data_IF_204487237356
#
_entry.id   IF_204487237356
#
_cell.length_a   1.000
_cell.length_b   1.000
_cell.length_c   1.000
_cell.angle_alpha   90.00
_cell.angle_beta   90.00
_cell.angle_gamma   90.00
#
_symmetry.space_group_name_H-M   'P 1'
#
loop_
_entity.id
_entity.type
_entity.pdbx_description
1 polymer ?
#
# COMPACT_ATOMS: atom_id res chain seq x y z
N UNK A 1 -3.69 -4.18 -7.66
CA UNK A 1 -3.25 -3.38 -8.04
C UNK A 1 -2.63 -2.86 -6.58
N UNK A 2 -1.27 -2.09 -7.27
CA UNK A 2 -0.48 -1.88 -6.19
C UNK A 2 -0.84 -0.55 -4.94
N UNK A 3 -1.32 0.31 -5.82
CA UNK A 3 -2.40 1.43 -5.47
C UNK A 3 -3.47 1.16 -4.19
N UNK A 4 -3.89 0.74 -4.90
CA UNK A 4 -5.27 0.38 -3.56
C UNK A 4 -4.59 -0.37 -2.50
N UNK A 5 -3.71 -1.31 -2.32
CA UNK A 5 -3.63 -1.53 -0.85
C UNK A 5 -2.55 -0.42 -0.33
N UNK A 6 -1.52 0.52 -0.79
CA UNK A 6 -0.99 1.74 -0.44
C UNK A 6 -2.12 2.59 0.69
N UNK A 7 -3.40 2.95 -0.22
CA UNK A 7 -4.77 3.41 0.24
C UNK A 7 -5.39 2.92 1.67
N UNK A 8 -5.14 1.44 0.88
CA UNK A 8 -5.86 0.90 2.33
C UNK A 8 -5.33 0.54 3.23
N UNK A 9 -4.13 0.60 3.19
CA UNK A 9 -3.23 0.31 4.33
C UNK A 9 -3.38 1.77 5.08
N UNK A 10 -3.16 2.84 4.58
CA UNK A 10 -2.83 4.48 5.37
C UNK A 10 -4.40 4.22 5.88
N UNK A 11 -5.36 3.86 4.86
CA UNK A 11 -6.81 4.06 5.79
C UNK A 11 -6.81 3.39 7.04
N UNK A 12 -6.36 1.97 6.50
CA UNK A 12 -6.33 1.14 8.16
C UNK A 12 -5.61 2.09 9.72
N UNK A 13 -4.36 2.90 9.15
CA UNK A 13 -3.76 3.37 10.28
C UNK A 13 -4.14 4.51 11.30
N UNK A 14 -5.47 5.31 10.01
CA UNK A 14 -6.33 6.30 10.85
C UNK A 14 -7.27 6.17 11.32
N UNK A 15 -8.61 5.03 10.16
CA UNK A 15 -9.74 4.92 10.77
C UNK A 15 -10.33 3.47 11.82
N UNK A 16 -8.41 2.85 12.53
CA UNK A 16 -8.96 2.01 13.49
C UNK A 16 -9.51 2.44 14.72
N UNK A 17 -9.05 4.08 15.26
CA UNK A 17 -9.66 4.66 16.40
C UNK A 17 -10.94 4.91 16.22
N UNK A 18 -11.13 5.69 14.84
CA UNK A 18 -12.40 6.20 14.76
C UNK A 18 -12.85 6.10 13.15
N UNK A 19 -13.61 5.13 12.75
CA UNK A 19 -14.57 4.60 11.74
C UNK A 19 -15.48 5.81 11.02
N UNK A 20 -16.23 6.50 11.89
CA UNK A 20 -17.23 7.59 11.44
C UNK A 20 -15.94 8.52 10.98
N UNK A 21 -15.05 8.74 10.98
CA UNK A 21 -14.17 10.10 10.27
C UNK A 21 -13.40 10.14 9.10
N UNK A 22 -13.59 8.79 8.47
CA UNK A 22 -12.60 8.20 7.54
C UNK A 22 -12.34 9.34 6.19
N UNK A 23 -13.99 10.01 5.83
CA UNK A 23 -13.53 10.66 4.89
C UNK A 23 -12.65 12.04 5.18
N UNK A 24 -12.33 12.53 6.43
CA UNK A 24 -11.76 13.58 6.77
C UNK A 24 -9.97 13.20 6.47
N UNK A 25 -9.69 11.77 6.50
CA UNK A 25 -8.55 11.65 5.97
C UNK A 25 -8.67 10.56 4.65
N UNK A 26 -9.23 10.94 3.62
CA UNK A 26 -9.06 11.28 2.53
C UNK A 26 -8.10 11.55 1.99
N UNK A 27 -8.06 12.86 2.17
CA UNK A 27 -7.50 14.33 1.43
C UNK A 27 -5.84 13.53 2.08
N UNK A 28 -5.66 13.58 3.28
CA UNK A 28 -4.30 12.85 3.70
C UNK A 28 -3.58 11.40 2.68
N UNK A 29 -4.43 10.13 2.47
CA UNK A 29 -4.73 9.60 1.86
C UNK A 29 -4.13 9.94 0.37
N UNK A 30 -4.97 10.44 -0.15
CA UNK A 30 -4.39 10.95 -1.20
C UNK A 30 -2.85 11.70 -1.65
N UNK A 31 -2.87 12.83 -0.76
CA UNK A 31 -1.65 13.52 -0.31
C UNK A 31 -0.52 12.88 -0.45
N UNK A 32 -0.07 11.47 0.64
CA UNK A 32 0.44 10.80 0.57
C UNK A 32 0.83 9.75 -0.74
N UNK A 33 -0.15 9.18 -0.89
CA UNK A 33 0.39 8.43 -2.69
C UNK A 33 0.68 9.86 -3.45
N UNK A 34 0.53 11.10 -3.72
CA UNK A 34 0.72 11.59 -4.56
C UNK A 34 2.20 12.52 -4.67
N UNK A 35 2.86 12.14 -3.39
CA UNK A 35 3.74 12.61 -2.84
C UNK A 35 4.96 11.53 -2.57
N UNK A 36 4.38 10.16 -2.14
CA UNK A 36 5.36 8.97 -2.07
C UNK A 36 5.94 8.62 -3.84
N UNK A 37 7.12 8.50 -3.48
CA UNK A 37 8.21 7.75 -4.57
C UNK A 37 7.49 6.26 -5.01
N UNK A 38 7.32 5.70 -6.37
CA UNK A 38 6.95 4.74 -6.50
C UNK A 38 8.00 3.80 -7.06
N UNK A 39 8.14 2.31 -6.63
CA UNK A 39 9.51 1.74 -6.94
C UNK A 39 9.38 1.72 -7.88
N UNK A 40 8.58 0.97 -9.08
CA UNK A 40 8.27 0.57 -10.12
C UNK A 40 9.01 1.94 -11.20
N UNK A 41 8.74 3.33 -10.74
CA UNK A 41 9.18 4.36 -11.97
C UNK A 41 10.32 5.24 -11.29
N UNK A 42 10.57 5.02 -9.74
CA UNK A 42 11.44 6.16 -8.98
C UNK A 42 10.62 7.31 -8.77
N UNK A 43 9.93 7.76 -9.16
CA UNK A 43 9.57 8.62 -9.78
C UNK A 43 7.51 9.19 -8.42
N UNK A 44 7.33 10.00 -7.47
CA UNK A 44 6.26 10.31 -7.17
C UNK A 44 5.06 10.29 -8.53
N UNK A 45 3.78 9.60 -8.28
CA UNK A 45 2.62 10.11 -9.50
C UNK A 45 2.11 11.48 -9.35
N UNK A 46 2.85 12.64 -8.16
CA UNK A 46 2.40 14.09 -8.74
C UNK A 46 3.78 14.22 -9.56
N UNK A 47 4.96 13.97 -9.59
CA UNK A 47 5.89 14.25 -10.45
C UNK A 47 5.66 13.56 -11.71
N UNK A 48 5.09 12.72 -11.95
CA UNK A 48 5.06 12.33 -13.86
C UNK A 48 3.59 12.45 -13.94
N UNK A 49 2.59 13.34 -13.59
CA UNK A 49 1.45 14.54 -13.75
C UNK A 49 1.91 15.76 -14.12
N UNK A 50 2.59 16.15 -13.16
CA UNK A 50 3.10 17.89 -13.10
C UNK A 50 4.31 18.13 -13.45
N UNK A 51 4.89 17.03 -13.63
CA UNK A 51 6.58 17.14 -14.39
C UNK A 51 7.21 18.15 -12.88
N UNK A 52 6.92 18.28 -11.97
CA UNK A 52 7.81 19.02 -11.00
C UNK A 52 7.81 18.30 -9.59
N UNK A 53 8.63 18.67 -8.73
CA UNK A 53 8.16 17.83 -7.33
C UNK A 53 7.27 17.87 -6.43
N UNK A 54 6.58 17.44 -5.84
CA UNK A 54 5.52 17.78 -4.67
C UNK A 54 5.75 18.81 -4.34
N UNK A 55 4.67 19.85 -3.30
CA UNK A 55 5.22 20.28 -2.37
C UNK A 55 5.57 19.76 -1.36
N UNK A 56 6.63 20.91 -0.89
CA UNK A 56 6.88 19.98 0.79
C UNK A 56 6.52 21.01 1.49
N UNK A 57 5.69 20.31 2.69
CA UNK A 57 5.52 21.06 3.78
C UNK A 57 6.87 21.39 4.71
N UNK A 58 6.86 22.65 4.84
CA UNK A 58 7.48 23.07 6.15
C UNK A 58 7.92 22.84 7.30
N UNK A 59 9.04 22.41 7.79
CA UNK A 59 9.26 21.35 9.32
C UNK A 59 8.69 22.74 9.86
N UNK A 60 7.66 22.48 10.88
CA UNK A 60 7.32 23.24 11.93
C UNK A 60 7.75 23.54 13.20
N UNK A 61 8.36 24.61 13.07
CA UNK A 61 9.35 25.44 14.29
C UNK A 61 8.28 25.59 15.35
N UNK A 62 8.20 25.45 16.32
CA UNK A 62 7.96 25.78 17.77
C UNK A 62 8.00 27.20 18.03
N UNK A 63 6.71 27.90 18.12
CA UNK A 63 6.71 29.57 18.39
C UNK A 63 6.64 30.40 17.05
N UNK A 64 6.09 29.62 15.76
CA UNK A 64 6.49 30.25 14.91
C UNK A 64 5.42 31.14 14.77
N UNK A 65 4.28 30.58 15.43
CA UNK A 65 2.67 30.53 15.12
C UNK A 65 3.07 32.15 16.09
N UNK A 66 1.80 33.12 15.76
CA UNK A 66 1.73 34.41 16.86
C UNK A 66 0.31 33.98 18.13
N UNK A 67 -0.33 32.85 17.15
CA UNK A 67 -1.61 31.94 17.52
C UNK A 67 -1.55 31.15 18.72
N UNK A 68 -1.71 31.07 19.38
CA UNK A 68 -0.75 29.44 20.61
C UNK A 68 -1.72 28.39 20.41
N UNK A 69 -3.19 28.68 19.85
CA UNK A 69 -4.01 27.47 19.14
C UNK A 69 -3.32 26.74 18.04
N UNK A 70 -2.71 27.67 16.99
CA UNK A 70 -2.22 26.96 15.64
C UNK A 70 -0.72 26.50 16.23
N UNK A 71 -0.30 27.04 17.24
CA UNK A 71 0.98 26.32 17.49
C UNK A 71 0.91 25.02 18.17
N UNK A 72 -0.07 24.92 19.19
CA UNK A 72 -0.03 23.74 19.71
C UNK A 72 -0.72 22.56 18.56
N UNK A 73 -1.84 23.19 17.96
CA UNK A 73 -2.39 21.88 16.52
C UNK A 73 -1.41 21.88 15.88
N UNK A 74 -0.27 22.71 15.06
CA UNK A 74 0.59 22.14 14.38
C UNK A 74 1.83 21.12 15.36
N UNK A 75 2.26 21.50 16.34
CA UNK A 75 3.10 20.33 17.20
C UNK A 75 2.56 19.07 17.59
N UNK A 76 1.33 19.38 17.86
CA UNK A 76 0.68 18.04 18.13
C UNK A 76 0.19 17.29 16.92
N UNK A 77 0.36 17.88 15.33
CA UNK A 77 0.05 17.08 14.44
C UNK A 77 1.14 16.59 13.64
N UNK A 78 2.47 17.13 13.95
CA UNK A 78 3.59 16.87 14.00
C UNK A 78 4.14 15.20 14.49
N UNK A 79 3.73 15.37 15.59
CA UNK A 79 3.76 14.32 17.01
C UNK A 79 3.30 13.31 16.71
N UNK A 80 1.62 13.53 15.95
CA UNK A 80 1.29 12.52 15.14
C UNK A 80 1.82 11.26 13.97
N UNK A 81 1.65 12.88 13.24
CA UNK A 81 3.09 12.24 11.62
C UNK A 81 4.16 11.42 11.78
N UNK A 82 5.09 11.84 13.07
CA UNK A 82 6.37 11.21 13.44
C UNK A 82 5.90 9.52 14.15
N UNK A 83 4.38 9.79 14.95
CA UNK A 83 3.98 8.24 15.44
C UNK A 83 3.36 7.30 14.24
N UNK A 84 2.87 7.90 13.45
CA UNK A 84 2.29 7.46 11.96
C UNK A 84 3.34 7.05 11.30
N UNK A 85 4.27 7.74 10.44
CA UNK A 85 5.19 7.22 10.02
C UNK A 85 6.31 5.89 10.49
N UNK A 86 6.57 5.68 11.92
CA UNK A 86 6.65 4.87 12.26
C UNK A 86 6.44 3.27 12.62
N UNK A 87 5.01 3.62 12.76
CA UNK A 87 4.24 2.72 13.15
C UNK A 87 3.75 2.03 10.82
N UNK A 88 3.82 2.85 10.78
CA UNK A 88 3.55 2.55 8.91
C UNK A 88 4.95 1.65 8.46
N UNK A 89 5.87 2.00 9.16
CA UNK A 89 7.36 1.01 8.48
C UNK A 89 7.34 0.02 9.00
N UNK A 90 7.03 -0.13 10.66
CA UNK A 90 6.40 -1.39 11.39
C UNK A 90 5.70 -2.23 10.71
N UNK A 91 5.22 -2.04 10.07
CA UNK A 91 3.98 -2.71 9.72
C UNK A 91 4.34 -3.04 8.31
N UNK A 92 4.95 -2.61 7.44
CA UNK A 92 5.81 -2.82 6.09
C UNK A 92 6.36 -3.82 6.33
N UNK A 93 7.42 -3.64 7.64
CA UNK A 93 8.55 -4.69 7.80
C UNK A 93 7.96 -6.18 8.11
N UNK A 94 6.90 -6.21 9.15
CA UNK A 94 6.46 -7.15 9.69
C UNK A 94 5.37 -8.05 8.13
N UNK A 95 5.04 -7.07 7.39
CA UNK A 95 4.55 -7.65 5.84
C UNK A 95 5.62 -8.84 4.97
N UNK A 96 6.88 -7.48 5.05
CA UNK A 96 7.59 -8.66 4.29
C UNK A 96 8.45 -9.57 4.78
N UNK A 97 8.23 -9.72 6.19
CA UNK A 97 8.88 -10.89 6.92
C UNK A 97 8.19 -12.00 7.22
N UNK A 98 6.81 -11.96 7.06
CA UNK A 98 6.03 -13.06 6.72
C UNK A 98 5.70 -13.69 5.69
N UNK A 99 5.82 -12.58 4.36
CA UNK A 99 5.72 -12.92 3.04
C UNK A 99 7.14 -13.65 2.67
N UNK A 100 7.58 -13.41 2.69
CA UNK A 100 9.51 -14.03 2.87
C UNK A 100 9.66 -15.06 2.94
N UNK A 101 9.07 -15.48 4.53
CA UNK A 101 8.79 -16.57 5.14
C UNK A 101 8.26 -17.85 3.89
N UNK A 102 7.00 -17.27 3.95
CA UNK A 102 6.22 -18.23 3.00
C UNK A 102 6.84 -18.31 1.55
N UNK A 103 7.69 -17.44 0.54
CA UNK A 103 8.88 -17.69 -0.24
C UNK A 103 9.04 -18.58 -0.46
N UNK A 104 9.22 -19.92 -1.48
CA UNK A 104 10.44 -20.45 -1.73
C UNK A 104 10.92 -20.17 -2.96
N UNK A 105 12.08 -20.00 -2.96
CA UNK A 105 12.71 -19.84 -3.96
C UNK A 105 12.73 -21.03 -4.77
N UNK A 106 12.57 -21.04 -6.17
CA UNK A 106 12.30 -22.27 -6.95
C UNK A 106 12.37 -22.08 -8.16
N UNK A 107 13.68 -22.53 -8.54
CA UNK A 107 14.16 -22.70 -9.76
C UNK A 107 13.98 -23.61 -10.86
N UNK A 108 13.29 -23.29 -11.87
CA UNK A 108 12.61 -24.29 -12.58
C UNK A 108 13.81 -24.21 -14.24
N UNK A 109 14.13 -25.43 -14.44
CA UNK A 109 14.92 -25.76 -15.88
C UNK A 109 14.25 -25.97 -16.96
N UNK A 110 14.51 -25.97 -17.88
CA UNK A 110 13.93 -26.26 -19.25
C UNK A 110 13.85 -27.92 -19.46
N UNK A 111 12.09 -28.17 -19.32
CA UNK A 111 11.98 -29.67 -19.44
C UNK A 111 11.33 -30.08 -17.84
N UNK A 112 11.24 -29.54 -16.81
CA UNK A 112 10.61 -29.57 -15.99
C UNK A 112 8.88 -29.13 -15.83
N UNK A 113 8.44 -30.61 -15.45
CA UNK A 113 7.16 -30.80 -15.01
C UNK A 113 6.44 -30.00 -14.45
N UNK A 114 5.65 -28.79 -14.34
CA UNK A 114 5.17 -28.25 -13.44
C UNK A 114 3.39 -27.73 -13.76
N UNK A 115 3.26 -27.85 -12.26
CA UNK A 115 1.57 -27.62 -12.61
C UNK A 115 1.22 -25.81 -12.08
N UNK A 116 0.62 -25.86 -12.56
CA UNK A 116 0.22 -24.09 -12.80
C UNK A 116 -1.31 -24.09 -12.45
N UNK A 117 -1.49 -22.56 -11.48
CA UNK A 117 -2.31 -22.59 -10.68
C UNK A 117 -3.14 -21.51 -11.36
N UNK A 118 -4.27 -21.82 -11.99
CA UNK A 118 -4.98 -20.64 -12.70
C UNK A 118 -5.95 -20.06 -11.66
N UNK A 119 -6.19 -18.87 -12.43
CA UNK A 119 -7.18 -17.96 -11.91
C UNK A 119 -8.82 -18.54 -12.04
N UNK A 120 -9.53 -18.62 -11.71
CA UNK A 120 -10.60 -19.21 -12.07
C UNK A 120 -11.57 -18.05 -12.76
N UNK A 121 -11.43 -16.88 -12.70
CA UNK A 121 -12.55 -16.06 -13.81
C UNK A 121 -11.50 -15.77 -14.39
N UNK A 122 -10.36 -15.63 -14.94
CA UNK A 122 -10.01 -15.44 -16.38
C UNK A 122 -9.47 -16.62 -17.48
N UNK A 123 -9.45 -17.78 -17.37
CA UNK A 123 -9.51 -18.68 -17.60
C UNK A 123 -10.47 -20.08 -17.70
N UNK A 124 -12.09 -19.18 -17.98
CA UNK A 124 -12.88 -20.54 -18.11
C UNK A 124 -13.27 -21.67 -18.76
N UNK A 125 -12.36 -21.22 -19.61
CA UNK A 125 -11.74 -22.83 -21.03
C UNK A 125 -11.13 -23.75 -20.49
N UNK A 126 -10.63 -23.88 -19.62
CA UNK A 126 -10.02 -24.67 -18.54
C UNK A 126 -10.91 -25.66 -17.70
N UNK A 127 -11.44 -24.80 -16.96
CA UNK A 127 -12.07 -25.05 -15.82
C UNK A 127 -13.75 -25.72 -16.52
N UNK A 128 -13.60 -26.52 -17.09
CA UNK A 128 -14.88 -27.38 -18.18
C UNK A 128 -15.82 -27.63 -17.02
N UNK A 129 -15.68 -27.58 -15.53
CA UNK A 129 -16.67 -28.27 -15.09
C UNK A 129 -17.93 -27.39 -14.57
N UNK A 130 -19.38 -27.68 -14.62
CA UNK A 130 -20.21 -26.47 -13.91
C UNK A 130 -20.10 -25.97 -12.50
N UNK A 131 -19.04 -26.47 -11.46
CA UNK A 131 -19.08 -26.12 -10.53
C UNK A 131 -17.89 -25.71 -9.98
N UNK A 132 -17.53 -24.17 -10.26
CA UNK A 132 -16.35 -24.17 -9.93
C UNK A 132 -15.52 -24.19 -8.44
N UNK A 133 -16.26 -24.48 -7.98
CA UNK A 133 -15.91 -24.67 -6.25
C UNK A 133 -15.29 -25.92 -5.95
N UNK A 134 -15.34 -27.15 -7.07
CA UNK A 134 -15.02 -28.11 -7.00
C UNK A 134 -13.96 -28.62 -8.01
N UNK A 135 -13.63 -27.10 -8.53
CA UNK A 135 -12.68 -27.79 -9.63
C UNK A 135 -11.49 -27.65 -9.17
N UNK A 136 -10.14 -28.87 -10.12
CA UNK A 136 -8.77 -28.79 -9.50
C UNK A 136 -8.08 -27.05 -9.57
N UNK A 137 -7.49 -26.75 -8.45
CA UNK A 137 -6.66 -25.93 -8.40
C UNK A 137 -5.32 -25.69 -9.31
N UNK A 138 -5.13 -27.21 -9.84
CA UNK A 138 -3.68 -26.94 -10.43
C UNK A 138 -3.99 -27.48 -11.70
N UNK A 139 -3.53 -27.18 -12.51
CA UNK A 139 -3.26 -27.97 -14.19
C UNK A 139 -2.58 -28.24 -14.49
N UNK A 140 -2.12 -29.14 -15.61
CA UNK A 140 -0.73 -29.68 -16.17
C UNK A 140 -0.67 -31.16 -15.82
N UNK A 141 0.40 -31.75 -15.48
CA UNK A 141 1.85 -31.13 -15.84
C UNK A 141 2.21 -30.46 -17.56
N UNK A 142 2.20 -29.55 -17.61
CA UNK A 142 3.22 -28.82 -18.52
C UNK A 142 4.82 -28.88 -18.26
#
# INVERSE_FOLDING_TARGET
EAMNRVVEQYLRAFVHQKPSSWGCFLMWAEWSYNTSTLSATGMSPYKITFGKKPPCFPQYLEGASKVEAVDEWLTQHDIMITSLVKKLSKAQQHMKEIADRQRRDVNYKEGDQVLVKLRPRRQTSISGGVHSKLAKRFYGPF
#
